data_IF_257632981507
#
_entry.id   IF_257632981507
#
_cell.length_a   1.000
_cell.length_b   1.000
_cell.length_c   1.000
_cell.angle_alpha   90.00
_cell.angle_beta   90.00
_cell.angle_gamma   90.00
#
_symmetry.space_group_name_H-M   'P 1'
#
loop_
_entity.id
_entity.type
_entity.pdbx_description
1 polymer ?
#
# COMPACT_ATOMS: atom_id res chain seq x y z
N UNK A 1 -4.59 23.14 11.41
CA UNK A 1 -3.46 22.75 10.33
C UNK A 1 -2.66 21.85 10.97
N UNK A 2 -2.41 21.56 11.73
CA UNK A 2 -1.31 20.46 12.09
C UNK A 2 -1.85 18.99 12.07
N UNK A 3 -3.20 18.76 11.87
CA UNK A 3 -4.17 17.68 11.70
C UNK A 3 -3.67 17.29 10.35
N UNK A 4 -4.41 18.27 9.64
CA UNK A 4 -4.57 18.32 7.79
C UNK A 4 -3.47 18.13 7.41
N UNK A 5 -2.12 18.31 7.92
CA UNK A 5 -0.79 18.43 7.02
C UNK A 5 -0.51 17.06 7.56
N UNK A 6 -0.73 16.12 8.98
CA UNK A 6 -0.44 14.87 9.34
C UNK A 6 -1.22 13.95 8.52
N UNK A 7 -2.54 14.28 8.32
CA UNK A 7 -3.34 13.74 7.28
C UNK A 7 -2.78 13.57 5.89
N UNK A 8 -2.60 14.70 5.58
CA UNK A 8 -2.55 14.41 4.11
C UNK A 8 -0.80 13.72 4.08
N UNK A 9 -0.28 14.10 4.68
CA UNK A 9 1.57 13.31 4.44
C UNK A 9 1.18 11.92 4.91
N UNK A 10 0.08 11.30 5.50
CA UNK A 10 0.03 9.93 5.89
C UNK A 10 -0.71 9.38 4.50
N UNK A 11 -1.42 10.26 4.20
CA UNK A 11 -1.92 9.71 2.58
C UNK A 11 -1.26 9.48 1.53
N UNK A 12 -0.21 10.45 1.50
CA UNK A 12 0.84 10.70 0.32
C UNK A 12 1.96 9.65 0.47
N UNK A 13 2.41 9.13 1.61
CA UNK A 13 3.54 7.82 2.23
C UNK A 13 2.48 6.56 1.77
N UNK A 14 1.28 6.52 2.21
CA UNK A 14 0.45 5.32 1.90
C UNK A 14 0.43 4.96 0.33
N UNK A 15 0.21 6.39 -0.51
CA UNK A 15 0.43 6.23 -1.83
C UNK A 15 1.51 5.94 -2.79
N UNK A 16 2.66 6.26 -2.25
CA UNK A 16 3.99 5.88 -2.48
C UNK A 16 4.08 4.35 -2.16
N UNK A 17 3.84 3.96 -0.68
CA UNK A 17 4.17 2.13 -0.38
C UNK A 17 3.53 1.43 -0.97
N UNK A 18 1.89 1.69 -1.35
CA UNK A 18 1.04 1.07 -2.44
C UNK A 18 1.77 0.86 -3.52
N UNK A 19 1.86 2.01 -4.12
CA UNK A 19 2.75 1.31 -5.66
C UNK A 19 4.13 0.81 -6.06
N UNK A 20 5.10 1.04 -4.65
CA UNK A 20 6.01 0.38 -4.27
C UNK A 20 6.01 -1.28 -4.20
N UNK A 21 4.83 -1.48 -3.36
CA UNK A 21 4.37 -2.56 -3.30
C UNK A 21 3.67 -3.67 -4.77
N UNK A 22 2.98 -2.96 -5.64
CA UNK A 22 2.73 -3.02 -6.69
C UNK A 22 3.87 -3.63 -7.83
N UNK A 23 4.83 -2.42 -7.80
CA UNK A 23 6.49 -2.84 -8.17
C UNK A 23 7.01 -4.25 -8.54
N UNK A 24 7.13 -4.03 -6.92
CA UNK A 24 7.84 -5.15 -6.02
C UNK A 24 6.97 -6.18 -6.74
N UNK A 25 5.72 -6.27 -6.66
CA UNK A 25 5.34 -7.64 -7.24
C UNK A 25 5.22 -8.21 -8.49
N UNK A 26 5.39 -6.84 -9.51
CA UNK A 26 5.19 -7.01 -10.55
C UNK A 26 7.00 -7.76 -10.94
N UNK A 27 7.65 -7.09 -10.40
CA UNK A 27 9.31 -7.58 -10.28
C UNK A 27 9.27 -9.22 -9.73
N UNK A 28 9.02 -9.38 -8.94
CA UNK A 28 8.49 -10.62 -8.37
C UNK A 28 8.18 -11.52 -9.48
N UNK A 29 6.99 -11.90 -9.89
CA UNK A 29 6.03 -12.36 -10.69
C UNK A 29 6.98 -12.48 -12.21
N UNK A 30 7.78 -11.10 -12.54
CA UNK A 30 8.55 -11.57 -13.63
C UNK A 30 10.01 -12.79 -13.76
N UNK A 31 10.29 -12.70 -12.07
CA UNK A 31 11.39 -13.31 -11.59
C UNK A 31 11.12 -14.86 -11.47
N UNK A 32 9.68 -15.12 -11.34
CA UNK A 32 8.94 -16.33 -11.30
C UNK A 32 8.95 -17.14 -12.94
N UNK A 33 8.74 -15.95 -13.88
CA UNK A 33 8.62 -16.61 -15.32
C UNK A 33 10.31 -17.02 -16.07
N UNK A 34 11.14 -16.30 -15.97
CA UNK A 34 12.28 -16.10 -16.39
C UNK A 34 13.42 -17.27 -16.77
N UNK A 35 13.67 -17.90 -17.42
CA UNK A 35 14.28 -18.76 -18.12
C UNK A 35 15.26 -19.37 -16.78
N UNK A 36 14.88 -20.24 -15.72
CA UNK A 36 15.34 -20.69 -14.75
C UNK A 36 14.64 -20.80 -13.39
N UNK A 37 13.84 -19.77 -13.54
CA UNK A 37 12.58 -19.70 -12.13
C UNK A 37 12.09 -20.86 -12.38
N UNK A 38 11.33 -21.43 -11.12
CA UNK A 38 10.23 -22.59 -11.03
C UNK A 38 8.87 -22.32 -11.84
N UNK A 39 9.11 -22.52 -13.05
CA UNK A 39 8.28 -21.66 -13.81
C UNK A 39 6.78 -22.98 -13.84
N UNK A 40 6.05 -22.02 -12.93
CA UNK A 40 4.19 -22.79 -13.21
C UNK A 40 4.29 -24.04 -12.65
N UNK A 41 5.55 -24.21 -11.45
CA UNK A 41 5.41 -24.96 -10.30
C UNK A 41 4.68 -24.54 -9.02
N UNK A 42 3.04 -25.22 -8.65
CA UNK A 42 2.22 -25.00 -7.83
C UNK A 42 2.85 -24.79 -6.66
N UNK A 43 3.80 -25.45 -6.51
CA UNK A 43 4.53 -25.05 -4.79
C UNK A 43 5.75 -23.71 -4.69
N UNK A 44 5.66 -23.22 -5.81
CA UNK A 44 6.45 -22.11 -6.08
C UNK A 44 6.27 -20.58 -6.09
N UNK A 45 4.64 -20.78 -6.18
CA UNK A 45 3.67 -19.11 -7.00
C UNK A 45 3.15 -19.59 -7.91
N UNK A 46 1.66 -19.84 -7.74
CA UNK A 46 0.64 -19.37 -8.83
C UNK A 46 0.87 -18.51 -9.10
N UNK A 47 0.50 -17.62 -10.20
CA UNK A 47 0.59 -16.35 -11.16
C UNK A 47 -0.74 -15.77 -10.11
N UNK A 48 -0.82 -14.72 -8.79
CA UNK A 48 -1.41 -14.39 -8.59
C UNK A 48 -1.00 -14.46 -6.80
N UNK A 49 0.11 -15.16 -6.26
CA UNK A 49 0.57 -15.21 -4.95
C UNK A 49 1.59 -14.31 -4.54
N UNK A 50 2.21 -13.54 -5.50
CA UNK A 50 2.91 -12.82 -5.25
C UNK A 50 2.88 -11.36 -4.89
N UNK A 51 1.50 -10.59 -4.74
CA UNK A 51 0.90 -9.61 -4.19
C UNK A 51 0.93 -10.25 -2.54
N UNK A 52 0.50 -11.83 -1.87
CA UNK A 52 0.67 -11.97 -0.66
C UNK A 52 1.92 -12.49 -0.21
N UNK A 53 2.79 -12.65 -1.08
CA UNK A 53 4.34 -13.09 -0.43
C UNK A 53 4.78 -11.28 -0.44
N UNK A 54 5.08 -11.07 -1.39
CA UNK A 54 5.94 -9.39 -1.16
C UNK A 54 4.95 -8.49 -0.70
N UNK A 55 4.05 -8.65 -0.81
CA UNK A 55 2.91 -7.29 -0.70
C UNK A 55 1.79 -7.32 0.25
N UNK A 56 1.76 -8.53 0.90
CA UNK A 56 0.83 -8.46 2.03
C UNK A 56 1.27 -7.76 3.70
N UNK A 57 2.51 -7.75 3.86
CA UNK A 57 3.20 -6.92 5.24
C UNK A 57 2.97 -5.31 4.26
N UNK A 58 3.62 -4.45 3.48
CA UNK A 58 3.30 -3.10 3.05
C UNK A 58 2.09 -3.05 2.89
N UNK A 59 1.20 -4.00 2.14
CA UNK A 59 -0.61 -3.52 1.95
C UNK A 59 -1.30 -2.84 3.31
N UNK A 60 -0.61 -3.94 4.49
CA UNK A 60 -1.44 -3.79 5.44
C UNK A 60 -0.95 -2.25 6.21
N UNK A 61 -0.18 -2.00 5.95
CA UNK A 61 0.70 -0.86 6.32
C UNK A 61 0.20 0.58 5.65
N UNK A 62 -0.12 0.15 4.38
CA UNK A 62 -0.65 1.09 3.34
C UNK A 62 -2.00 1.20 4.04
N UNK A 63 -2.93 0.10 4.26
CA UNK A 63 -4.08 0.20 5.09
C UNK A 63 -4.18 0.87 6.43
N UNK A 64 -3.70 0.81 7.45
CA UNK A 64 -3.52 1.50 7.95
C UNK A 64 -2.84 2.63 8.22
N UNK A 65 -2.40 3.44 7.30
CA UNK A 65 -1.87 4.70 6.85
C UNK A 65 -2.77 5.54 6.47
N UNK A 66 -3.79 4.70 5.64
CA UNK A 66 -4.82 5.42 4.76
C UNK A 66 -5.96 5.61 5.52
N UNK A 67 -5.92 4.67 6.54
CA UNK A 67 -7.22 4.60 7.37
C UNK A 67 -7.12 6.10 8.49
N UNK A 68 -6.04 6.09 9.07
CA UNK A 68 -5.39 6.87 10.16
C UNK A 68 -5.61 7.99 9.30
N UNK A 69 -4.98 8.53 7.98
CA UNK A 69 -4.53 9.80 7.47
C UNK A 69 -6.00 10.38 6.83
N UNK A 70 -7.28 9.39 6.53
CA UNK A 70 -8.91 9.94 5.94
C UNK A 70 -9.04 10.36 7.22
N UNK A 71 -8.79 9.50 8.24
CA UNK A 71 -10.15 9.93 9.88
C UNK A 71 -8.95 11.43 10.66
N UNK A 72 -7.80 11.66 10.24
CA UNK A 72 -6.97 12.70 10.73
C UNK A 72 -8.11 13.90 9.76
N UNK A 73 -7.89 13.48 8.03
CA UNK A 73 -8.70 14.66 7.48
C UNK A 73 -10.32 15.12 7.61
N UNK A 74 -10.92 13.71 8.30
CA UNK A 74 -12.31 13.93 8.55
C UNK A 74 -12.05 14.42 9.78
N UNK A 75 -11.93 14.52 11.07
CA UNK A 75 -11.88 15.25 11.90
C UNK A 75 -11.40 16.88 12.16
N UNK A 76 -10.32 17.18 10.57
CA UNK A 76 -9.94 18.58 10.65
C UNK A 76 -10.73 19.39 9.60
N UNK A 77 -11.98 18.59 9.00
CA UNK A 77 -12.81 19.44 8.37
C UNK A 77 -13.98 19.73 8.80
N UNK A 78 -14.62 18.63 10.05
CA UNK A 78 -14.98 19.10 11.13
C UNK A 78 -15.22 19.80 11.62
N UNK A 79 -13.95 19.99 11.95
CA UNK A 79 -13.34 20.75 13.25
C UNK A 79 -13.22 22.20 12.27
N UNK A 80 -13.21 22.21 10.92
CA UNK A 80 -13.20 23.39 10.50
C UNK A 80 -14.31 24.32 9.61
N UNK A 81 -15.67 23.06 10.06
CA UNK A 81 -16.88 23.77 9.81
C UNK A 81 -17.86 24.14 11.26
N UNK A 82 -17.59 23.87 12.30
CA UNK A 82 -17.73 24.59 13.51
C UNK A 82 -17.29 25.90 13.86
N UNK A 83 -16.28 26.66 13.46
CA UNK A 83 -15.84 27.67 13.74
C UNK A 83 -15.99 28.78 12.64
N UNK A 84 -17.29 28.62 11.52
CA UNK A 84 -17.76 29.52 10.97
C UNK A 84 -19.09 30.16 11.54
#
# INVERSE_FOLDING_TARGET
>A
MKSMILGLSSLFIASILYGATLIAAAVYSGWLVEEGGLGWDSRYGVFGTAIREVGMMPLILTGILTVSGGYLLWVSAKGSTVKQ
#
